data_IF_346186399915
#
_entry.id   IF_346186399915
#
_cell.length_a   1.000
_cell.length_b   1.000
_cell.length_c   1.000
_cell.angle_alpha   90.00
_cell.angle_beta   90.00
_cell.angle_gamma   90.00
#
_symmetry.space_group_name_H-M   'P 1'
#
loop_
_entity.id
_entity.type
_entity.pdbx_description
1 polymer ?
#
# COMPACT_ATOMS: atom_id res chain seq x y z
N UNK A 1 -62.14 -13.15 20.01
CA UNK A 1 -61.27 -13.61 19.51
C UNK A 1 -60.58 -13.57 18.67
N UNK A 2 -59.44 -12.63 18.93
CA UNK A 2 -58.51 -11.68 17.81
C UNK A 2 -56.95 -12.96 17.28
N UNK A 3 -57.23 -13.45 16.35
CA UNK A 3 -55.61 -14.02 15.67
C UNK A 3 -54.66 -13.30 15.61
N UNK A 4 -53.62 -13.57 16.35
CA UNK A 4 -51.88 -12.59 16.32
C UNK A 4 -51.74 -13.95 15.02
N UNK A 5 -51.37 -13.29 13.95
CA UNK A 5 -50.66 -13.79 12.65
C UNK A 5 -49.30 -13.39 13.07
N UNK A 6 -48.51 -14.33 13.53
CA UNK A 6 -47.21 -14.34 14.42
C UNK A 6 -46.35 -14.54 12.74
N UNK A 7 -45.93 -13.42 11.65
CA UNK A 7 -45.10 -13.31 10.87
C UNK A 7 -44.07 -13.77 11.24
N UNK A 8 -43.40 -14.39 10.98
CA UNK A 8 -42.28 -15.32 11.47
C UNK A 8 -41.21 -15.21 10.26
N UNK A 9 -40.89 -14.04 9.87
CA UNK A 9 -39.68 -13.68 8.66
C UNK A 9 -38.37 -14.31 9.46
N UNK A 10 -38.20 -15.13 9.06
CA UNK A 10 -37.03 -15.60 9.22
C UNK A 10 -36.03 -15.47 7.42
N UNK A 11 -35.30 -14.28 8.28
CA UNK A 11 -34.44 -13.55 7.73
C UNK A 11 -33.13 -14.42 7.13
N UNK A 12 -33.44 -15.42 6.16
CA UNK A 12 -32.39 -16.54 5.40
C UNK A 12 -31.32 -15.46 4.97
N UNK A 13 -29.71 -15.44 6.32
CA UNK A 13 -29.37 -14.70 6.38
C UNK A 13 -28.16 -15.41 4.86
N UNK A 14 -28.34 -15.20 3.76
CA UNK A 14 -27.69 -15.78 2.77
C UNK A 14 -26.25 -15.32 3.30
N UNK A 15 -25.64 -16.67 3.30
CA UNK A 15 -24.14 -16.46 3.74
C UNK A 15 -23.22 -16.35 2.02
N UNK A 16 -22.98 -14.69 1.60
CA UNK A 16 -21.88 -14.99 0.79
C UNK A 16 -20.64 -16.04 0.67
N UNK A 17 -20.87 -16.55 0.36
CA UNK A 17 -19.90 -17.49 -0.47
C UNK A 17 -18.75 -16.69 -0.87
N UNK A 18 -17.41 -16.64 0.25
CA UNK A 18 -16.11 -16.77 0.02
C UNK A 18 -15.95 -16.56 -1.86
N UNK A 19 -15.74 -17.00 -2.29
CA UNK A 19 -15.63 -16.92 -3.75
C UNK A 19 -16.75 -16.22 -4.74
N UNK A 20 -18.06 -15.98 -4.04
CA UNK A 20 -18.70 -14.85 -4.71
C UNK A 20 -18.45 -13.65 -4.31
N UNK A 21 -17.95 -13.54 -3.46
CA UNK A 21 -17.20 -12.39 -2.88
C UNK A 21 -15.84 -11.69 -3.55
N UNK A 22 -15.03 -12.53 -3.99
CA UNK A 22 -13.72 -12.51 -4.55
C UNK A 22 -13.48 -12.51 -5.94
N UNK A 23 -14.85 -13.28 -6.76
CA UNK A 23 -15.36 -12.79 -8.22
C UNK A 23 -15.25 -11.23 -7.92
N UNK A 24 -16.50 -11.19 -7.09
CA UNK A 24 -16.30 -9.06 -7.13
C UNK A 24 -15.34 -8.66 -7.00
N UNK A 25 -14.50 -8.80 -6.41
CA UNK A 25 -13.34 -7.60 -6.10
C UNK A 25 -11.41 -8.23 -6.36
N UNK A 26 -11.40 -9.39 -7.42
CA UNK A 26 -10.53 -9.61 -8.00
C UNK A 26 -9.62 -9.27 -8.90
N UNK A 27 -10.60 -8.15 -9.83
CA UNK A 27 -9.77 -7.29 -10.58
C UNK A 27 -8.79 -6.46 -9.55
N UNK A 28 -9.61 -5.85 -8.54
CA UNK A 28 -9.09 -5.04 -7.59
C UNK A 28 -7.72 -5.71 -7.25
N UNK A 29 -7.61 -6.71 -6.76
CA UNK A 29 -6.80 -7.22 -5.76
C UNK A 29 -5.63 -7.66 -6.40
N UNK A 30 -5.77 -8.07 -8.20
CA UNK A 30 -4.67 -8.09 -8.87
C UNK A 30 -4.21 -6.94 -9.22
N UNK A 31 -4.71 -5.55 -9.23
CA UNK A 31 -4.01 -3.54 -9.20
C UNK A 31 -3.81 -3.92 -7.90
N UNK A 32 -4.06 -4.44 -7.13
CA UNK A 32 -3.02 -4.14 -5.47
C UNK A 32 -2.05 -5.00 -5.76
N UNK A 33 -1.79 -6.48 -6.11
CA UNK A 33 -0.25 -6.95 -6.29
C UNK A 33 0.34 -6.15 -7.66
N UNK A 34 0.11 -6.11 -8.27
CA UNK A 34 0.67 -5.80 -10.10
C UNK A 34 1.73 -4.15 -9.28
N UNK A 35 0.86 -3.10 -8.53
CA UNK A 35 1.13 -2.27 -8.00
C UNK A 35 2.28 -2.32 -7.10
N UNK A 36 2.23 -3.11 -5.71
CA UNK A 36 3.44 -3.71 -4.87
C UNK A 36 4.41 -4.27 -5.49
N UNK A 37 4.02 -5.13 -6.29
CA UNK A 37 4.92 -5.94 -7.03
C UNK A 37 6.21 -4.63 -7.80
N UNK A 38 6.01 -3.89 -8.93
CA UNK A 38 6.29 -2.68 -9.27
C UNK A 38 6.89 -1.68 -8.45
N UNK A 39 6.33 -1.31 -7.28
CA UNK A 39 6.60 -0.19 -6.83
C UNK A 39 7.16 -0.70 -5.34
N UNK A 40 7.34 -1.74 -4.44
CA UNK A 40 7.77 -2.26 -3.43
C UNK A 40 9.45 -2.89 -3.92
N UNK A 41 9.54 -3.64 -5.20
CA UNK A 41 10.76 -3.49 -5.89
C UNK A 41 11.91 -2.39 -6.17
N UNK A 42 11.12 -1.35 -6.66
CA UNK A 42 11.80 0.10 -6.63
C UNK A 42 12.49 0.35 -5.62
N UNK A 43 11.05 0.26 -4.51
CA UNK A 43 12.15 1.14 -2.92
C UNK A 43 12.97 0.04 -2.58
N UNK A 44 13.01 -1.11 -2.43
CA UNK A 44 15.05 -1.62 -2.37
C UNK A 44 15.52 -1.78 -3.53
N UNK A 45 15.66 -1.25 -4.60
CA UNK A 45 16.18 -0.84 -5.97
C UNK A 45 16.99 0.33 -5.72
N UNK A 46 16.00 1.65 -5.01
CA UNK A 46 16.56 2.52 -4.80
C UNK A 46 18.00 2.22 -3.79
N UNK A 47 17.62 1.73 -2.90
CA UNK A 47 18.60 1.58 -2.02
C UNK A 47 20.26 1.14 -2.48
N UNK A 48 20.19 -0.01 -3.17
CA UNK A 48 21.23 -0.80 -3.90
C UNK A 48 21.89 0.09 -5.21
N UNK A 49 20.74 0.61 -5.99
CA UNK A 49 21.29 1.52 -6.80
C UNK A 49 22.55 3.05 -6.70
N UNK A 50 21.66 3.06 -5.66
CA UNK A 50 21.92 4.79 -5.13
C UNK A 50 23.23 3.97 -4.71
N UNK A 51 23.65 3.13 -3.57
CA UNK A 51 25.22 2.53 -3.70
C UNK A 51 26.16 2.26 -5.12
N UNK A 52 25.52 1.93 -5.56
CA UNK A 52 26.07 1.72 -7.07
C UNK A 52 26.62 3.08 -7.72
N UNK A 53 25.59 3.89 -7.28
CA UNK A 53 26.08 5.72 -7.88
C UNK A 53 26.96 6.20 -6.83
N UNK A 54 27.59 5.67 -5.77
CA UNK A 54 28.08 6.63 -4.84
C UNK A 54 27.74 7.20 -4.06
N UNK A 55 26.19 7.51 -3.94
CA UNK A 55 25.11 8.18 -2.47
C UNK A 55 25.54 7.85 -1.47
N UNK A 56 25.86 8.23 -0.46
CA UNK A 56 26.39 8.54 1.19
C UNK A 56 24.86 8.37 1.57
N UNK A 57 25.00 7.50 2.70
CA UNK A 57 24.15 7.20 3.97
C UNK A 57 23.13 8.41 3.97
N UNK A 58 23.73 9.41 3.90
CA UNK A 58 22.47 10.72 4.33
C UNK A 58 21.86 11.05 3.20
N UNK A 59 22.22 10.94 1.82
CA UNK A 59 21.56 11.95 0.83
C UNK A 59 20.63 9.83 0.61
N UNK A 60 20.97 9.06 0.60
CA UNK A 60 20.04 7.76 0.70
C UNK A 60 18.60 8.24 1.65
N UNK A 61 19.30 8.29 2.61
CA UNK A 61 18.06 8.92 4.05
C UNK A 61 17.01 10.07 3.15
N UNK A 62 17.93 11.13 3.08
CA UNK A 62 17.03 12.37 2.27
C UNK A 62 15.94 11.81 1.46
N UNK A 63 16.85 10.94 0.14
CA UNK A 63 16.16 10.91 -1.08
C UNK A 63 14.90 9.42 0.02
N UNK A 64 14.88 8.52 0.57
CA UNK A 64 13.49 8.43 1.10
C UNK A 64 12.81 9.27 2.01
N UNK A 65 13.40 9.68 2.72
CA UNK A 65 12.56 11.19 3.34
C UNK A 65 11.80 11.68 2.49
N UNK A 66 12.25 12.17 1.20
CA UNK A 66 10.82 12.81 0.66
C UNK A 66 10.03 11.84 -0.26
N UNK A 67 9.77 10.50 -0.22
CA UNK A 67 8.90 9.73 -0.36
C UNK A 67 8.06 9.81 1.27
N UNK A 68 8.10 9.82 1.85
CA UNK A 68 7.59 10.02 3.09
C UNK A 68 6.63 11.44 3.26
N UNK A 69 7.84 12.21 3.03
CA UNK A 69 7.07 13.92 2.82
C UNK A 69 5.70 13.92 1.75
N UNK A 70 6.20 13.22 0.32
CA UNK A 70 5.35 13.03 -0.17
C UNK A 70 4.17 12.26 -0.36
N UNK A 71 4.03 11.51 0.51
CA UNK A 71 2.92 10.54 1.19
C UNK A 71 1.99 11.33 2.03
N UNK A 72 2.38 12.09 2.94
CA UNK A 72 2.18 13.05 4.09
C UNK A 72 1.34 13.83 2.69
N UNK A 73 1.71 14.66 1.88
CA UNK A 73 1.33 15.59 0.90
C UNK A 73 -0.07 14.94 -0.10
N UNK A 74 0.04 13.73 -0.82
CA UNK A 74 -0.58 12.77 -0.94
C UNK A 74 -1.94 12.67 -0.58
N UNK A 75 -1.81 12.12 0.96
CA UNK A 75 -3.15 12.07 1.74
C UNK A 75 -3.88 13.27 1.96
N UNK A 76 -3.42 14.47 1.55
CA UNK A 76 -4.13 15.55 2.05
C UNK A 76 -4.69 16.52 0.65
N UNK A 77 -3.96 16.56 -0.51
CA UNK A 77 -3.93 16.45 -1.59
C UNK A 77 -5.11 15.50 -2.76
N UNK A 78 -4.84 14.23 -2.04
CA UNK A 78 -5.66 13.26 -3.12
C UNK A 78 -7.68 13.29 -2.73
N UNK A 79 -8.36 13.14 -1.68
CA UNK A 79 -9.53 13.99 -1.68
C UNK A 79 -9.99 14.93 -2.16
N UNK A 80 -9.13 16.12 -2.04
CA UNK A 80 -9.25 17.79 -3.18
C UNK A 80 -9.52 17.10 -4.94
N UNK A 81 -8.25 16.08 -5.06
CA UNK A 81 -8.60 15.96 -6.74
C UNK A 81 -9.33 14.79 -7.03
N UNK A 82 -9.61 13.81 -6.20
CA UNK A 82 -11.32 12.89 -6.33
C UNK A 82 -12.56 13.75 -6.48
N UNK A 83 -12.67 14.69 -5.53
CA UNK A 83 -13.88 15.99 -5.61
C UNK A 83 -13.68 16.04 -6.59
N UNK A 84 -12.88 16.91 -7.62
CA UNK A 84 -12.76 17.76 -8.61
C UNK A 84 -13.10 16.90 -9.63
N UNK A 85 -12.26 15.82 -10.16
CA UNK A 85 -12.07 14.85 -11.33
C UNK A 85 -13.11 13.38 -11.05
N UNK A 86 -13.12 13.01 -10.21
CA UNK A 86 -13.75 11.76 -9.50
C UNK A 86 -12.70 10.61 -9.58
N UNK A 87 -12.86 9.40 -8.87
CA UNK A 87 -11.83 8.46 -8.53
C UNK A 87 -11.13 7.72 -9.55
N UNK A 88 -11.91 7.25 -10.79
CA UNK A 88 -11.05 6.76 -11.43
C UNK A 88 -10.44 7.60 -12.60
N UNK A 89 -10.32 8.35 -12.68
CA UNK A 89 -9.64 9.46 -13.31
C UNK A 89 -7.99 10.10 -12.33
N UNK A 90 -8.48 10.11 -10.92
CA UNK A 90 -7.41 10.51 -10.42
C UNK A 90 -6.76 9.09 -9.74
N UNK A 91 -7.12 8.11 -10.04
CA UNK A 91 -6.21 6.71 -10.32
C UNK A 91 -5.78 6.50 -11.44
N UNK A 92 -5.98 6.73 -12.42
CA UNK A 92 -5.30 6.36 -13.65
C UNK A 92 -4.02 7.93 -13.90
N UNK A 93 -4.61 9.13 -13.27
CA UNK A 93 -3.43 9.84 -13.34
C UNK A 93 -2.87 9.91 -12.74
N UNK A 94 -2.30 9.31 -11.10
CA UNK A 94 -1.70 8.93 -10.46
C UNK A 94 -0.73 7.88 -10.63
N UNK A 95 -1.44 6.82 -11.16
CA UNK A 95 -0.83 5.58 -11.72
C UNK A 95 -0.21 6.10 -13.20
N UNK A 96 0.01 7.20 -14.28
CA UNK A 96 0.51 7.12 -14.96
C UNK A 96 1.76 7.97 -14.61
N UNK A 97 1.58 9.21 -13.68
CA UNK A 97 2.43 9.63 -13.24
C UNK A 97 3.60 8.83 -12.12
N UNK A 98 3.55 7.67 -11.41
CA UNK A 98 3.76 6.45 -10.71
C UNK A 98 4.89 6.04 -11.93
N UNK A 99 4.16 5.63 -12.66
CA UNK A 99 4.69 4.62 -13.97
C UNK A 99 6.34 5.52 -14.47
N UNK A 100 5.81 6.69 -15.30
CA UNK A 100 6.46 7.64 -15.61
C UNK A 100 8.02 7.90 -14.61
N UNK A 101 7.51 8.12 -13.16
CA UNK A 101 8.25 8.42 -12.21
C UNK A 101 9.46 7.45 -12.23
N UNK A 102 9.09 6.03 -11.98
CA UNK A 102 9.97 5.05 -11.75
C UNK A 102 10.96 4.70 -12.89
N UNK A 103 10.47 5.16 -14.35
CA UNK A 103 11.44 5.51 -15.33
C UNK A 103 12.48 6.11 -15.56
N UNK A 104 11.90 7.50 -14.73
CA UNK A 104 13.34 8.34 -14.74
C UNK A 104 14.26 8.27 -13.86
N UNK A 105 14.47 7.26 -12.91
CA UNK A 105 15.40 7.43 -12.00
C UNK A 105 16.62 7.00 -12.85
N UNK A 106 16.31 6.22 -13.80
CA UNK A 106 18.04 5.85 -14.12
C UNK A 106 18.58 6.59 -15.45
N UNK A 107 18.13 7.49 -15.84
CA UNK A 107 18.05 8.71 -16.15
C UNK A 107 18.76 10.18 -15.56
N UNK A 108 18.51 9.71 -13.99
CA UNK A 108 19.00 11.16 -13.30
C UNK A 108 20.15 10.83 -12.46
N UNK A 109 21.29 10.74 -12.28
CA UNK A 109 21.91 10.63 -11.26
C UNK A 109 22.45 10.93 -10.39
N UNK A 110 21.97 12.21 -10.04
CA UNK A 110 22.04 12.85 -8.82
C UNK A 110 20.64 13.25 -7.94
N UNK A 111 21.28 12.60 -6.20
CA UNK A 111 20.71 12.39 -5.03
C UNK A 111 19.11 13.36 -4.91
N UNK A 112 19.52 14.86 -5.33
CA UNK A 112 18.15 15.66 -5.15
C UNK A 112 17.23 15.29 -6.82
N UNK A 113 17.83 15.03 -7.64
CA UNK A 113 16.97 14.44 -8.57
C UNK A 113 15.75 13.19 -8.03
N UNK A 114 16.69 12.54 -7.65
CA UNK A 114 15.72 11.56 -6.91
C UNK A 114 14.95 12.01 -5.42
N UNK A 115 15.55 12.54 -4.84
CA UNK A 115 14.69 13.12 -3.99
C UNK A 115 13.24 13.81 -4.25
N UNK A 116 13.43 14.65 -5.39
CA UNK A 116 12.15 15.21 -6.09
C UNK A 116 11.05 13.95 -6.83
N UNK A 117 12.13 13.29 -7.36
CA UNK A 117 11.13 11.86 -7.95
C UNK A 117 10.44 11.23 -6.85
N UNK A 118 11.10 10.83 -5.55
CA UNK A 118 10.49 10.45 -4.75
C UNK A 118 9.65 11.05 -4.21
N UNK A 119 9.30 11.89 -3.73
CA UNK A 119 8.28 13.07 -3.27
C UNK A 119 6.96 12.84 -4.24
N UNK A 120 7.14 12.85 -5.32
CA UNK A 120 6.44 12.43 -6.47
C UNK A 120 5.35 11.34 -6.19
N UNK A 121 6.53 10.21 -6.11
CA UNK A 121 6.30 8.79 -5.93
C UNK A 121 5.30 8.63 -4.64
N UNK A 122 6.18 9.30 -3.58
CA UNK A 122 5.07 9.57 -2.69
C UNK A 122 3.76 9.86 -2.80
N UNK A 123 3.72 11.21 -3.24
CA UNK A 123 2.02 11.64 -3.68
C UNK A 123 0.84 10.68 -4.08
N UNK A 124 2.05 9.92 -4.90
CA UNK A 124 1.14 9.14 -6.11
C UNK A 124 0.49 7.89 -5.05
N UNK A 125 1.49 7.21 -4.98
CA UNK A 125 1.40 6.19 -3.58
C UNK A 125 0.04 6.52 -2.84
N UNK A 126 0.28 7.60 -2.07
CA UNK A 126 -0.65 8.01 -1.13
C UNK A 126 -2.24 7.87 -1.65
N UNK A 127 -2.45 8.36 -2.97
CA UNK A 127 -3.52 9.02 -3.81
C UNK A 127 -3.95 7.52 -4.27
N UNK A 128 -3.62 6.67 -4.52
CA UNK A 128 -3.49 5.61 -5.05
C UNK A 128 -4.34 4.45 -3.91
N UNK A 129 -3.81 4.64 -2.78
CA UNK A 129 -4.52 3.80 -1.25
C UNK A 129 -5.45 4.69 -0.99
N UNK A 130 -5.29 6.06 -1.28
CA UNK A 130 -7.09 6.52 -0.32
C UNK A 130 -7.85 6.14 -1.75
N UNK A 131 -7.84 5.90 -2.81
CA UNK A 131 -8.75 5.94 -3.58
C UNK A 131 -9.13 3.83 -3.65
N UNK A 132 -8.28 3.01 -3.40
CA UNK A 132 -8.25 1.87 -3.16
C UNK A 132 -9.21 1.66 -1.79
N UNK A 133 -8.76 2.16 -0.71
CA UNK A 133 -9.29 2.03 0.61
C UNK A 133 -10.74 2.30 0.24
N UNK A 134 -10.97 3.48 -0.15
CA UNK A 134 -12.54 3.98 -0.41
C UNK A 134 -13.59 2.93 -1.55
N UNK A 135 -12.62 2.61 -2.42
CA UNK A 135 -13.93 1.82 -3.10
C UNK A 135 -13.76 0.64 -2.52
N UNK A 136 -12.52 -0.18 -2.04
CA UNK A 136 -13.15 -1.54 -0.87
C UNK A 136 -14.49 -1.38 -0.02
N UNK A 137 -14.03 0.16 0.67
CA UNK A 137 -14.93 0.10 1.67
C UNK A 137 -16.50 0.63 1.27
N UNK A 138 -16.55 0.89 -0.09
CA UNK A 138 -18.00 1.20 -0.20
C UNK A 138 -18.29 -0.11 -1.53
N UNK A 139 -17.14 -1.13 -1.47
CA UNK A 139 -17.76 -2.24 -2.45
C UNK A 139 -18.38 -3.46 -1.27
N UNK A 140 -18.13 -3.16 -0.36
CA UNK A 140 -18.15 -4.27 1.01
C UNK A 140 -19.11 -3.82 1.87
N UNK A 141 -20.05 -4.64 2.70
CA UNK A 141 -20.95 -4.75 3.28
C UNK A 141 -20.64 -4.76 4.95
N UNK A 142 -21.24 -3.95 5.77
CA UNK A 142 -21.14 -4.29 7.09
C UNK A 142 -20.87 -5.78 7.57
N UNK A 143 -20.88 -6.84 7.07
CA UNK A 143 -20.92 -8.02 7.14
C UNK A 143 -19.51 -8.65 6.18
N UNK A 144 -19.31 -8.15 5.38
CA UNK A 144 -18.24 -8.31 4.28
C UNK A 144 -16.85 -7.73 4.74
N UNK A 145 -17.05 -6.34 4.61
CA UNK A 145 -15.90 -5.43 5.48
C UNK A 145 -14.42 -6.07 5.45
N UNK A 146 -14.60 -6.95 6.87
CA UNK A 146 -13.56 -7.76 7.18
C UNK A 146 -12.90 -8.68 6.37
N UNK A 147 -13.69 -9.86 5.69
CA UNK A 147 -13.43 -11.01 4.62
C UNK A 147 -12.69 -9.72 3.38
N UNK A 148 -13.32 -8.95 2.94
CA UNK A 148 -12.46 -7.85 1.61
C UNK A 148 -11.41 -7.10 2.29
N UNK A 149 -11.24 -6.49 3.32
CA UNK A 149 -10.06 -5.82 4.03
C UNK A 149 -8.53 -6.87 4.50
N UNK A 150 -9.45 -8.22 4.56
CA UNK A 150 -8.65 -9.32 4.72
C UNK A 150 -7.84 -9.78 3.66
N UNK A 151 -8.77 -9.66 2.42
CA UNK A 151 -7.93 -10.23 1.28
C UNK A 151 -7.50 -8.92 0.54
N UNK A 152 -7.95 -7.69 1.00
CA UNK A 152 -6.29 -7.10 0.32
C UNK A 152 -5.09 -6.41 1.20
N UNK A 153 -5.23 -7.09 2.50
CA UNK A 153 -3.89 -7.26 3.34
C UNK A 153 -2.90 -8.17 2.28
N UNK A 154 -3.50 -9.60 2.28
CA UNK A 154 -3.09 -11.08 1.56
C UNK A 154 -2.73 -10.24 0.62
N UNK A 155 -3.02 -9.72 -0.48
CA UNK A 155 -2.72 -9.12 -1.83
C UNK A 155 -1.67 -8.08 -1.69
N UNK A 156 -1.60 -7.59 -0.84
CA UNK A 156 -0.31 -6.34 -0.52
C UNK A 156 0.76 -7.19 -0.14
N UNK A 157 0.86 -7.87 0.74
CA UNK A 157 1.56 -8.35 1.21
C UNK A 157 2.37 -9.76 0.30
N UNK A 158 1.78 -10.33 -0.24
CA UNK A 158 2.05 -11.27 -1.63
C UNK A 158 2.48 -10.34 -2.65
N UNK A 159 2.08 -9.13 -2.95
CA UNK A 159 2.50 -8.08 -3.64
C UNK A 159 4.54 -8.01 -3.14
N UNK A 160 4.39 -7.55 -2.00
CA UNK A 160 5.44 -6.96 -1.24
C UNK A 160 6.49 -8.14 -1.46
N UNK A 161 6.15 -9.24 -1.04
CA UNK A 161 7.46 -10.60 -0.73
C UNK A 161 7.56 -10.71 -2.57
N UNK A 162 6.77 -10.95 -3.51
CA UNK A 162 6.75 -10.76 -4.99
C UNK A 162 7.79 -10.01 -5.37
N UNK A 163 7.86 -8.89 -5.34
CA UNK A 163 8.78 -7.74 -5.42
C UNK A 163 10.17 -7.94 -5.01
N UNK A 164 10.35 -8.63 -4.04
CA UNK A 164 11.18 -8.90 -3.35
C UNK A 164 11.69 -9.95 -4.46
N UNK A 165 11.43 -10.93 -4.59
CA UNK A 165 11.77 -12.16 -5.43
C UNK A 165 12.48 -11.53 -7.09
N UNK A 166 11.34 -10.66 -7.04
CA UNK A 166 11.39 -9.53 -8.50
C UNK A 166 12.75 -9.22 -8.62
N UNK A 167 13.44 -8.75 -7.66
CA UNK A 167 14.31 -7.85 -7.40
C UNK A 167 15.64 -9.09 -7.59
N UNK A 168 15.37 -10.27 -7.42
CA UNK A 168 16.41 -11.47 -7.49
C UNK A 168 17.06 -11.50 -8.90
N UNK A 169 15.66 -11.47 -10.08
CA UNK A 169 16.22 -11.82 -11.31
C UNK A 169 16.60 -11.07 -11.98
N UNK A 170 17.04 -9.52 -11.48
CA UNK A 170 17.98 -8.58 -12.52
C UNK A 170 18.94 -8.04 -12.03
N UNK A 171 19.43 -7.59 -12.53
CA UNK A 171 20.76 -6.47 -11.95
C UNK A 171 20.07 -5.15 -11.67
N UNK A 172 21.11 -4.70 -10.44
CA UNK A 172 20.27 -3.21 -9.90
C UNK A 172 21.20 -2.21 -10.37
N UNK A 173 22.49 -2.88 -11.54
CA UNK A 173 23.22 -1.65 -12.03
C UNK A 173 22.81 -1.20 -13.26
N UNK A 174 21.89 -2.17 -13.82
CA UNK A 174 21.03 -1.99 -15.36
C UNK A 174 19.90 -1.26 -15.00
N UNK A 175 19.04 -0.57 -16.54
CA UNK A 175 17.90 0.29 -16.05
C UNK A 175 16.59 -0.90 -16.04
N UNK A 176 16.63 -2.28 -16.35
CA UNK A 176 15.95 -3.35 -16.68
C UNK A 176 14.82 -3.27 -15.41
N UNK A 177 15.43 -3.10 -14.35
CA UNK A 177 14.39 -3.86 -12.82
C UNK A 177 13.45 -2.12 -13.32
N UNK A 178 13.85 -0.91 -13.08
CA UNK A 178 13.07 0.32 -13.18
C UNK A 178 12.20 0.23 -14.55
N UNK A 179 12.34 0.00 -15.96
CA UNK A 179 11.80 -0.53 -16.99
C UNK A 179 10.59 -1.39 -16.63
N UNK A 180 10.60 -2.93 -15.77
CA UNK A 180 10.29 -3.89 -15.03
C UNK A 180 9.09 -3.15 -14.02
N UNK A 181 9.50 -2.53 -13.00
CA UNK A 181 8.72 -1.62 -12.00
C UNK A 181 7.70 -0.84 -12.73
N UNK A 182 7.90 0.36 -13.92
CA UNK A 182 7.53 0.95 -14.60
C UNK A 182 6.42 0.23 -15.58
N UNK A 183 6.26 -0.82 -16.17
CA UNK A 183 5.26 -1.87 -16.81
C UNK A 183 4.10 -2.42 -16.03
N UNK A 184 5.18 -3.00 -14.68
CA UNK A 184 3.91 -3.36 -14.00
C UNK A 184 3.03 -2.73 -13.46
N UNK A 185 3.53 -1.74 -12.96
CA UNK A 185 2.30 -0.23 -12.28
C UNK A 185 1.61 -0.31 -14.12
N UNK A 186 2.19 0.40 -14.55
CA UNK A 186 1.32 0.73 -15.96
C UNK A 186 0.11 -0.29 -16.41
N UNK A 187 0.37 -1.66 -16.61
CA UNK A 187 -0.39 -2.83 -16.59
C UNK A 187 -1.51 -2.58 -15.19
N UNK A 188 -1.19 -2.65 -14.21
CA UNK A 188 -2.04 -2.71 -13.08
C UNK A 188 -3.39 -2.22 -13.23
N UNK A 189 -3.21 -0.96 -13.93
CA UNK A 189 -4.71 -0.14 -14.14
C UNK A 189 -5.30 -0.76 -15.27
N UNK A 190 -5.07 -1.61 -15.92
CA UNK A 190 -5.96 -2.07 -17.35
C UNK A 190 -7.21 -2.76 -16.55
N UNK A 191 -7.34 -4.00 -15.45
CA UNK A 191 -8.36 -4.33 -15.11
C UNK A 191 -9.36 -3.76 -14.60
N UNK A 192 -8.86 -2.43 -13.87
CA UNK A 192 -10.02 -1.22 -13.42
C UNK A 192 -10.72 -0.45 -14.44
N UNK A 193 -10.15 -0.13 -15.51
CA UNK A 193 -10.32 1.01 -16.56
C UNK A 193 -11.22 -0.40 -17.69
N UNK A 194 -11.40 -1.54 -17.51
CA UNK A 194 -11.81 -2.50 -18.53
C UNK A 194 -13.21 -2.83 -17.56
N UNK A 195 -13.22 -2.78 -16.50
CA UNK A 195 -14.50 -3.21 -15.15
C UNK A 195 -15.57 -2.01 -15.51
N UNK A 196 -16.48 -2.36 -16.10
CA UNK A 196 -17.87 -1.98 -16.18
C UNK A 196 -18.60 -1.90 -14.54
N UNK A 197 -18.06 -1.40 -13.72
CA UNK A 197 -18.23 -1.51 -11.88
C UNK A 197 -19.00 0.14 -12.15
N UNK A 198 -20.16 0.11 -11.54
CA UNK A 198 -20.71 1.28 -11.11
C UNK A 198 -19.87 1.45 -10.01
N UNK A 199 -19.21 3.14 -10.31
CA UNK A 199 -18.44 3.65 -9.55
C UNK A 199 -19.48 4.27 -8.28
N UNK A 200 -18.80 3.92 -7.13
CA UNK A 200 -20.21 4.61 -6.23
C UNK A 200 -19.67 5.84 -5.69
N UNK A 201 -20.78 6.40 -5.62
CA UNK A 201 -20.64 7.91 -5.27
C UNK A 201 -20.21 7.75 -3.68
N UNK A 202 -19.04 8.85 -3.59
CA UNK A 202 -18.59 8.28 -2.20
C UNK A 202 -18.61 9.71 -1.85
N UNK A 203 -19.25 10.30 -0.78
CA UNK A 203 -19.06 11.13 0.71
C UNK A 203 -17.93 11.40 0.70
N UNK A 204 -17.03 12.63 0.62
CA UNK A 204 -16.64 13.14 1.16
C UNK A 204 -16.26 12.76 2.73
N UNK A 205 -15.33 12.24 3.54
CA UNK A 205 -15.68 12.54 4.84
C UNK A 205 -14.60 13.58 5.24
N UNK A 206 -14.82 14.70 6.21
CA UNK A 206 -14.38 15.56 6.46
C UNK A 206 -12.84 15.06 7.11
N UNK A 207 -11.78 15.71 6.73
CA UNK A 207 -10.39 14.99 7.63
C UNK A 207 -10.83 15.92 9.06
N UNK A 208 -10.19 14.54 10.09
CA UNK A 208 -10.44 15.10 11.22
C UNK A 208 -9.13 15.61 11.62
N UNK A 209 -9.36 17.13 12.35
CA UNK A 209 -7.69 17.73 12.97
C UNK A 209 -7.40 16.56 13.54
N UNK A 210 -5.82 16.77 13.57
CA UNK A 210 -5.12 15.90 15.03
C UNK A 210 -4.94 16.05 15.46
N UNK A 211 -5.39 17.40 16.27
CA UNK A 211 -5.95 17.81 18.00
C UNK A 211 -6.91 16.96 18.13
N UNK A 212 -7.85 16.80 17.70
CA UNK A 212 -9.17 16.19 17.71
C UNK A 212 -8.75 14.65 17.93
N UNK A 213 -7.77 13.77 17.13
CA UNK A 213 -7.17 12.87 16.94
C UNK A 213 -6.53 12.22 18.43
N UNK A 214 -5.58 13.36 18.97
CA UNK A 214 -5.22 13.17 19.90
C UNK A 214 -5.83 13.49 21.47
N UNK A 215 -6.71 14.06 21.42
CA UNK A 215 -7.60 14.47 22.28
C UNK A 215 -8.98 13.31 22.66
N UNK A 216 -8.77 12.33 21.32
CA UNK A 216 -9.71 11.32 21.44
C UNK A 216 -9.28 9.92 22.01
N UNK A 217 -8.43 9.71 21.94
CA UNK A 217 -7.22 8.55 21.63
C UNK A 217 -5.67 9.01 21.92
N UNK A 218 -4.98 9.71 23.10
CA UNK A 218 -3.64 9.46 23.06
C UNK A 218 -3.11 8.49 22.89
N UNK A 219 -2.79 7.81 23.84
CA UNK A 219 -2.33 6.35 23.56
C UNK A 219 -1.93 5.81 21.73
N UNK A 220 -3.44 5.85 21.60
CA UNK A 220 -3.42 5.28 19.86
C UNK A 220 -2.97 5.89 18.93
N UNK A 221 -2.83 7.66 19.19
CA UNK A 221 -2.08 8.47 18.06
C UNK A 221 -0.87 8.55 18.41
N UNK A 222 -0.27 8.32 19.10
CA UNK A 222 1.60 8.44 19.73
C UNK A 222 1.93 6.64 19.19
N UNK A 223 1.01 5.57 19.72
CA UNK A 223 1.23 4.45 19.29
C UNK A 223 1.55 4.16 17.40
N UNK A 224 0.32 5.06 17.03
CA UNK A 224 0.68 4.77 15.54
C UNK A 224 1.58 5.60 14.61
N UNK A 225 2.07 6.76 15.38
CA UNK A 225 3.03 7.63 14.97
C UNK A 225 4.53 6.87 15.43
N UNK A 226 4.82 6.26 16.28
CA UNK A 226 5.92 5.62 17.07
C UNK A 226 5.79 4.25 15.89
N UNK A 227 4.76 3.68 15.30
CA UNK A 227 4.89 2.10 14.46
C UNK A 227 4.97 2.41 13.21
N UNK A 228 4.34 3.55 12.74
CA UNK A 228 4.78 4.37 11.48
C UNK A 228 6.18 4.54 11.24
N UNK A 229 6.70 5.81 12.38
CA UNK A 229 8.61 5.34 12.19
C UNK A 229 9.25 4.71 12.25
N UNK A 230 8.48 3.16 12.53
CA UNK A 230 9.60 1.83 12.66
C UNK A 230 9.42 1.59 11.15
N UNK A 231 8.51 1.73 10.75
CA UNK A 231 7.76 0.90 9.07
C UNK A 231 8.66 1.77 8.63
N UNK A 232 8.75 3.10 8.63
CA UNK A 232 9.47 4.07 7.51
C UNK A 232 10.89 3.77 7.73
N UNK A 233 11.29 3.46 8.65
CA UNK A 233 12.59 3.05 8.85
C UNK A 233 13.14 2.10 8.16
N UNK A 234 12.07 1.02 8.45
CA UNK A 234 12.64 -0.32 8.15
C UNK A 234 12.13 -0.78 6.39
N UNK A 235 11.39 0.50 6.12
CA UNK A 235 10.97 0.15 4.80
C UNK A 235 11.98 0.51 3.90
N UNK A 236 12.62 1.98 4.48
CA UNK A 236 13.63 2.72 3.79
C UNK A 236 14.56 2.64 3.75
N UNK A 237 15.47 1.97 4.73
CA UNK A 237 16.80 1.91 5.26
C UNK A 237 17.34 0.37 5.55
N UNK A 238 16.08 -0.77 5.68
CA UNK A 238 16.06 -1.82 5.78
C UNK A 238 17.15 -2.55 4.92
N UNK A 239 17.45 -1.95 3.46
CA UNK A 239 18.23 -2.44 1.94
C UNK A 239 19.15 -1.73 2.17
N UNK A 240 19.51 -0.52 2.87
CA UNK A 240 20.71 0.45 2.94
C UNK A 240 21.78 0.13 4.00
N UNK A 241 21.25 -0.24 5.33
CA UNK A 241 21.63 -0.98 6.10
C UNK A 241 22.54 -2.61 5.59
N UNK A 242 21.20 -3.32 4.99
CA UNK A 242 21.78 -4.29 4.61
C UNK A 242 23.24 -4.42 3.57
N UNK A 243 23.15 -3.60 2.80
CA UNK A 243 24.49 -3.10 1.82
C UNK A 243 25.39 -2.44 2.39
N UNK A 244 25.07 -2.36 3.20
CA UNK A 244 26.30 -1.30 4.68
C UNK A 244 27.50 -2.64 4.91
N UNK A 245 26.52 -3.88 5.32
CA UNK A 245 27.01 -5.23 6.02
C UNK A 245 27.27 -6.04 5.57
N UNK A 246 27.71 -5.45 4.05
CA UNK A 246 27.96 -6.42 3.20
C UNK A 246 27.03 -7.71 2.49
N UNK A 247 25.72 -7.87 2.88
CA UNK A 247 24.71 -8.69 2.43
C UNK A 247 24.61 -8.33 0.52
N UNK A 248 24.69 -9.59 0.48
CA UNK A 248 24.25 -9.83 -1.18
C UNK A 248 22.62 -9.19 -1.46
N UNK A 249 21.94 -8.82 -2.90
CA UNK A 249 21.02 -8.84 -3.85
C UNK A 249 19.86 -9.72 -2.78
N UNK A 250 20.37 -10.92 -3.00
CA UNK A 250 19.49 -11.81 -2.58
C UNK A 250 19.57 -11.67 -0.78
N UNK A 251 20.45 -11.68 -0.24
CA UNK A 251 19.89 -11.66 0.73
C UNK A 251 19.73 -10.34 1.73
N UNK A 252 19.81 -9.22 1.05
CA UNK A 252 18.68 -7.77 1.30
C UNK A 252 17.43 -8.29 1.06
N UNK A 253 17.16 -9.22 -0.35
CA UNK A 253 15.41 -9.42 -0.96
C UNK A 253 15.02 -10.68 0.34
N UNK A 254 15.52 -11.08 0.71
CA UNK A 254 15.24 -12.26 1.71
C UNK A 254 15.50 -11.87 3.17
N UNK A 255 16.01 -10.85 3.53
CA UNK A 255 15.43 -9.97 4.96
C UNK A 255 14.51 -9.11 4.50
N UNK A 256 14.40 -8.43 3.53
CA UNK A 256 12.76 -7.35 3.93
C UNK A 256 11.75 -8.93 3.17
N UNK A 257 11.98 -9.77 2.50
CA UNK A 257 10.67 -10.27 2.20
C UNK A 257 10.04 -11.33 3.66
N UNK A 258 11.42 -11.73 4.60
CA UNK A 258 10.96 -11.99 5.86
C UNK A 258 10.30 -11.07 6.29
N UNK A 259 10.64 -10.27 6.96
CA UNK A 259 9.79 -9.10 7.60
C UNK A 259 8.43 -9.47 7.50
N UNK A 260 8.25 -8.86 6.38
CA UNK A 260 7.01 -9.13 5.68
C UNK A 260 5.94 -10.93 6.07
N UNK A 261 6.82 -11.74 5.88
CA UNK A 261 6.38 -13.41 5.89
C UNK A 261 5.92 -13.73 7.13
N UNK A 262 7.05 -12.48 7.91
CA UNK A 262 7.00 -13.07 9.46
C UNK A 262 5.46 -12.30 10.10
N UNK A 263 5.40 -10.93 9.69
CA UNK A 263 4.17 -9.87 9.66
C UNK A 263 2.74 -10.89 9.18
N UNK A 264 2.47 -11.54 8.13
CA UNK A 264 1.33 -12.15 7.02
C UNK A 264 1.19 -13.18 8.50
N UNK A 265 2.20 -14.12 8.41
CA UNK A 265 2.00 -15.87 9.37
C UNK A 265 1.50 -15.18 11.08
N UNK A 266 2.10 -13.99 11.69
CA UNK A 266 1.53 -13.50 12.62
C UNK A 266 0.40 -12.85 12.88
N UNK A 267 0.49 -12.85 11.82
CA UNK A 267 -1.54 -11.13 11.86
C UNK A 267 -2.82 -12.53 12.30
N UNK A 268 -2.77 -13.78 11.85
CA UNK A 268 -3.65 -14.31 12.50
C UNK A 268 -3.54 -14.74 13.82
N UNK A 269 -2.73 -15.46 14.67
CA UNK A 269 -2.79 -15.60 15.63
C UNK A 269 -2.89 -14.25 16.75
N UNK A 270 -1.90 -12.95 16.48
CA UNK A 270 -2.63 -11.79 16.74
C UNK A 270 -3.92 -11.24 16.98
N UNK A 271 -4.49 -10.91 15.54
CA UNK A 271 -5.59 -11.34 15.62
C UNK A 271 -6.59 -11.87 16.20
N UNK A 272 -6.34 -13.31 16.71
CA UNK A 272 -7.49 -13.62 17.58
C UNK A 272 -6.91 -14.24 19.04
N UNK A 273 -5.97 -13.60 19.25
CA UNK A 273 -4.93 -13.02 20.78
C UNK A 273 -5.84 -12.05 21.11
N UNK A 274 -5.98 -10.74 19.80
CA UNK A 274 -6.70 -9.42 20.18
C UNK A 274 -8.45 -9.90 20.11
N UNK A 275 -8.86 -10.81 20.12
CA UNK A 275 -10.51 -11.11 20.36
C UNK A 275 -10.82 -11.38 21.54
N UNK A 276 -9.87 -11.80 22.63
CA UNK A 276 -9.69 -12.62 24.01
C UNK A 276 -9.26 -11.86 24.41
N UNK A 277 -8.52 -11.06 24.75
CA UNK A 277 -7.20 -10.41 25.36
C UNK A 277 -7.53 -8.38 25.51
N UNK A 278 -7.54 -7.81 26.66
CA UNK A 278 -7.64 -6.69 26.14
C UNK A 278 -6.45 -6.21 25.58
N UNK A 279 -6.84 -5.36 24.65
CA UNK A 279 -5.94 -4.89 23.84
C UNK A 279 -4.71 -4.07 23.74
N UNK A 280 -4.87 -3.13 25.14
CA UNK A 280 -3.69 -2.28 25.79
C UNK A 280 -2.70 -3.54 26.59
N UNK A 281 -3.37 -4.35 26.58
CA UNK A 281 -1.88 -5.45 27.29
C UNK A 281 -0.97 -6.06 25.70
N UNK A 282 -2.07 -5.97 24.57
CA UNK A 282 -1.45 -6.88 23.56
C UNK A 282 -0.59 -5.87 22.74
N UNK A 283 -0.66 -4.40 23.03
CA UNK A 283 0.07 -3.65 22.31
C UNK A 283 1.76 -3.08 22.94
#
# INVERSE_FOLDING_TARGET
>A
MYNIFTCNLTVVRKQVSMITLLSGVWPFLLVIVLIMLGHVMHFTLIALRGGIEGFSTTELAIVTSGYFIGFLLGARLSPLMIQRVGHVRVFAALGSFMSAGLIAFPLLTEPWAWTVLRLLLGICMSGIYVTAERWLNNAATNETRGKVLSAYMIAQTLGIIGAQGLLTLGDAATSVLFIVASILVSISFAPILLTVSAIPVVEVARPMPLRSLFTSSPLGTVGIFLLGSVYATQSGMGAVFGSQIGMSVNQIALFVAMLFAGALVLQYPIGWLSDRMDRRILI
#
